data_IF_687159607659
#
_entry.id   IF_687159607659
#
_cell.length_a   1.000
_cell.length_b   1.000
_cell.length_c   1.000
_cell.angle_alpha   90.00
_cell.angle_beta   90.00
_cell.angle_gamma   90.00
#
_symmetry.space_group_name_H-M   'P 1'
#
loop_
_entity.id
_entity.type
_entity.pdbx_description
1 polymer ?
#
# COMPACT_ATOMS: atom_id res chain seq x y z
N UNK A 1 6.36 -52.74 1.70
CA UNK A 1 5.56 -51.67 2.15
C UNK A 1 7.08 -50.42 2.58
N UNK A 2 7.05 -50.45 4.14
CA UNK A 2 7.85 -49.77 4.73
C UNK A 2 9.37 -49.53 4.50
N UNK A 3 9.74 -51.00 4.48
CA UNK A 3 10.77 -51.45 4.87
C UNK A 3 11.26 -51.31 3.18
N UNK A 4 10.36 -51.48 1.81
CA UNK A 4 10.87 -50.95 0.88
C UNK A 4 11.21 -49.59 0.12
N UNK A 5 10.18 -48.75 0.94
CA UNK A 5 10.22 -47.38 1.06
C UNK A 5 11.60 -46.73 1.41
N UNK A 6 11.80 -47.03 2.38
CA UNK A 6 13.13 -46.97 3.39
C UNK A 6 14.46 -47.29 2.31
N UNK A 7 14.72 -48.48 1.90
CA UNK A 7 15.07 -48.99 1.07
C UNK A 7 15.58 -48.24 -0.37
N UNK A 8 14.25 -47.80 -0.79
CA UNK A 8 14.87 -46.47 -1.75
C UNK A 8 15.28 -45.37 -1.85
N UNK A 9 15.08 -44.52 -0.53
CA UNK A 9 16.01 -43.88 -0.19
C UNK A 9 17.66 -44.02 -0.26
N UNK A 10 18.25 -45.52 -0.67
CA UNK A 10 19.13 -46.09 -0.37
C UNK A 10 20.33 -46.19 -1.43
N UNK A 11 20.40 -44.85 -2.51
CA UNK A 11 21.21 -44.83 -3.50
C UNK A 11 22.66 -44.71 -3.54
N UNK A 12 23.05 -44.47 -2.26
CA UNK A 12 24.88 -44.94 -1.67
C UNK A 12 25.13 -45.04 -0.41
N UNK A 13 25.46 -46.68 -0.41
CA UNK A 13 25.59 -47.18 0.64
C UNK A 13 24.82 -48.42 1.20
N UNK A 14 26.07 -49.63 2.02
CA UNK A 14 24.97 -50.83 1.98
C UNK A 14 24.20 -50.78 3.14
N UNK A 15 23.00 -51.21 3.34
CA UNK A 15 21.90 -50.93 4.04
C UNK A 15 22.54 -52.01 5.83
N UNK A 16 22.33 -51.66 6.49
CA UNK A 16 22.22 -52.01 7.49
C UNK A 16 21.02 -51.32 8.58
N UNK A 17 20.37 -52.57 9.48
CA UNK A 17 19.08 -52.73 10.35
C UNK A 17 19.56 -51.31 11.14
N UNK A 18 20.65 -51.06 11.67
CA UNK A 18 20.65 -50.40 12.63
C UNK A 18 20.32 -48.47 12.11
N UNK A 19 20.55 -48.66 10.62
CA UNK A 19 20.08 -47.40 9.92
C UNK A 19 18.69 -47.22 9.42
N UNK A 20 17.93 -48.60 9.18
CA UNK A 20 16.49 -48.43 8.98
C UNK A 20 15.71 -48.72 10.69
N UNK A 21 16.10 -48.39 11.76
CA UNK A 21 15.95 -48.97 13.04
C UNK A 21 16.38 -47.28 13.28
N UNK A 22 17.31 -46.12 12.81
CA UNK A 22 17.93 -44.91 12.99
C UNK A 22 16.20 -44.09 12.17
N UNK A 23 16.11 -44.82 10.80
CA UNK A 23 15.10 -43.91 10.30
C UNK A 23 13.83 -44.03 10.91
N UNK A 24 13.48 -45.31 11.16
CA UNK A 24 11.97 -45.57 11.84
C UNK A 24 11.97 -45.04 13.40
N UNK A 25 12.85 -44.63 14.27
CA UNK A 25 13.06 -44.38 15.47
C UNK A 25 13.07 -42.60 14.76
N UNK A 26 13.57 -42.15 14.42
CA UNK A 26 13.38 -40.45 13.75
C UNK A 26 12.03 -40.37 13.48
N UNK A 27 11.56 -41.59 12.47
CA UNK A 27 9.94 -41.14 12.28
C UNK A 27 8.87 -41.27 13.87
N UNK A 28 9.26 -42.22 14.52
CA UNK A 28 8.43 -42.53 15.49
C UNK A 28 8.62 -41.52 16.79
N UNK A 29 9.62 -41.13 16.75
CA UNK A 29 10.17 -39.70 17.97
C UNK A 29 9.43 -38.83 17.22
N UNK A 30 9.42 -38.21 15.86
CA UNK A 30 8.92 -37.01 15.55
C UNK A 30 7.31 -37.12 15.52
N UNK A 31 6.76 -38.49 15.21
CA UNK A 31 4.97 -38.61 14.36
C UNK A 31 4.54 -39.15 15.79
N UNK A 32 5.16 -39.36 17.30
CA UNK A 32 3.78 -39.81 18.08
C UNK A 32 2.97 -40.93 17.76
N UNK A 33 3.58 -42.17 17.73
CA UNK A 33 2.42 -43.53 18.21
C UNK A 33 1.73 -43.59 16.79
N UNK A 34 1.14 -43.16 15.78
CA UNK A 34 0.35 -43.20 14.80
C UNK A 34 -0.16 -43.59 13.56
N UNK A 35 1.21 -44.59 13.09
CA UNK A 35 1.35 -44.87 11.45
C UNK A 35 0.91 -46.70 11.80
N UNK A 36 0.56 -47.38 11.37
CA UNK A 36 0.05 -48.62 12.63
C UNK A 36 0.47 -49.53 10.85
N UNK A 37 -0.07 -49.04 9.81
CA UNK A 37 0.37 -49.84 8.63
C UNK A 37 1.49 -49.16 7.42
N UNK A 38 2.16 -49.94 6.85
CA UNK A 38 3.24 -49.42 5.89
C UNK A 38 2.93 -48.74 4.96
N UNK A 39 1.49 -48.71 4.58
CA UNK A 39 1.14 -48.22 3.54
C UNK A 39 0.75 -46.37 3.87
N UNK A 40 0.35 -46.53 5.13
CA UNK A 40 0.20 -45.03 5.69
C UNK A 40 1.42 -44.30 6.02
N UNK A 41 2.75 -44.93 6.12
CA UNK A 41 3.85 -44.50 6.33
C UNK A 41 4.46 -43.76 5.30
N UNK A 42 4.11 -44.91 3.77
CA UNK A 42 4.40 -44.04 2.59
C UNK A 42 4.03 -43.27 2.36
N UNK A 43 2.15 -43.17 2.68
CA UNK A 43 1.51 -41.98 2.15
C UNK A 43 2.19 -40.96 2.91
N UNK A 44 2.21 -41.00 4.17
CA UNK A 44 2.62 -39.53 4.48
C UNK A 44 4.41 -39.35 4.45
N UNK A 45 5.26 -40.27 3.72
CA UNK A 45 6.41 -39.73 3.57
C UNK A 45 6.16 -38.54 2.00
N UNK A 46 5.18 -39.20 1.12
CA UNK A 46 5.22 -38.60 0.18
C UNK A 46 4.47 -37.29 0.63
N UNK A 47 3.64 -37.23 1.81
CA UNK A 47 3.02 -36.01 1.74
C UNK A 47 3.76 -34.99 2.21
N UNK A 48 4.71 -35.35 2.96
CA UNK A 48 5.43 -34.46 3.69
C UNK A 48 7.35 -34.21 2.69
N UNK A 49 7.42 -35.11 1.82
CA UNK A 49 8.19 -35.18 0.34
C UNK A 49 7.52 -33.69 -0.40
N UNK A 50 6.20 -33.90 -0.74
CA UNK A 50 5.31 -32.67 -1.25
C UNK A 50 5.91 -31.23 -0.66
N UNK A 51 5.12 -31.16 0.43
CA UNK A 51 5.06 -30.58 1.11
C UNK A 51 6.52 -29.75 1.14
N UNK A 52 7.44 -30.22 1.52
CA UNK A 52 8.76 -30.15 1.28
C UNK A 52 9.25 -29.29 -0.01
N UNK A 53 8.98 -29.82 -1.05
CA UNK A 53 8.98 -28.86 -2.58
C UNK A 53 8.21 -27.90 -2.43
N UNK A 54 6.87 -27.46 -2.27
CA UNK A 54 6.37 -26.71 -2.10
C UNK A 54 6.55 -25.84 -1.48
N UNK A 55 7.15 -25.99 -0.07
CA UNK A 55 7.85 -24.68 0.73
C UNK A 55 9.37 -24.07 -0.16
N UNK A 56 9.89 -25.31 -0.65
CA UNK A 56 11.30 -24.89 -1.63
C UNK A 56 10.74 -24.05 -2.26
N UNK A 57 9.58 -24.04 -3.12
CA UNK A 57 8.85 -23.68 -4.50
C UNK A 57 8.62 -22.18 -3.57
N UNK A 58 8.49 -21.53 -2.87
CA UNK A 58 7.90 -20.40 -1.66
C UNK A 58 9.08 -20.13 -2.25
N UNK A 59 9.96 -20.59 -1.48
CA UNK A 59 10.98 -19.52 -0.80
C UNK A 59 12.02 -19.39 -2.06
N UNK A 60 12.10 -20.27 -3.09
CA UNK A 60 12.47 -19.73 -4.38
C UNK A 60 12.19 -18.71 -5.23
N UNK A 61 11.04 -18.47 -4.84
CA UNK A 61 10.24 -17.53 -5.67
C UNK A 61 10.62 -15.95 -4.48
N UNK A 62 10.73 -16.55 -3.74
CA UNK A 62 11.04 -15.45 -2.86
C UNK A 62 13.13 -14.62 -3.29
N UNK A 63 13.19 -15.62 -3.79
CA UNK A 63 14.84 -15.29 -3.65
C UNK A 63 16.02 -15.64 -2.65
N UNK A 64 15.42 -16.82 -1.98
CA UNK A 64 16.24 -17.32 -0.69
C UNK A 64 16.34 -18.77 -1.38
N UNK A 65 17.61 -18.58 -1.23
CA UNK A 65 17.76 -20.19 -1.25
C UNK A 65 18.54 -20.67 0.47
N UNK A 66 17.16 -20.26 1.21
CA UNK A 66 17.31 -20.26 2.24
C UNK A 66 17.34 -22.22 3.23
N UNK A 67 17.75 -22.65 4.59
CA UNK A 67 17.93 -23.66 4.37
C UNK A 67 16.31 -23.87 4.78
N UNK A 68 15.69 -25.39 4.53
CA UNK A 68 13.93 -25.23 5.59
C UNK A 68 14.30 -25.74 6.63
N UNK A 69 13.91 -24.32 7.57
CA UNK A 69 13.88 -24.48 9.08
C UNK A 69 12.57 -25.01 9.51
N UNK A 70 12.43 -25.15 10.83
CA UNK A 70 10.94 -25.38 11.24
C UNK A 70 9.52 -24.21 11.55
N UNK A 71 10.84 -23.71 11.97
CA UNK A 71 10.10 -21.92 11.78
C UNK A 71 9.23 -21.50 10.26
N UNK A 72 10.22 -21.81 9.30
CA UNK A 72 9.43 -21.84 7.99
C UNK A 72 8.54 -22.35 7.48
N UNK A 73 8.66 -23.66 8.04
CA UNK A 73 8.04 -24.77 7.96
C UNK A 73 6.09 -24.83 8.69
N UNK A 74 6.46 -23.66 9.68
CA UNK A 74 5.28 -23.67 10.46
C UNK A 74 4.82 -22.46 9.71
N UNK A 75 5.21 -21.24 9.38
CA UNK A 75 4.94 -20.34 8.75
C UNK A 75 4.11 -20.33 7.33
N UNK A 76 4.17 -21.61 6.63
CA UNK A 76 4.22 -21.91 5.48
C UNK A 76 2.94 -22.34 5.62
N UNK A 77 2.77 -23.65 7.28
CA UNK A 77 1.51 -24.18 7.28
C UNK A 77 0.54 -23.65 7.45
N UNK A 78 0.77 -22.46 8.29
CA UNK A 78 0.25 -21.47 8.78
C UNK A 78 -0.96 -20.64 7.33
N UNK A 79 -0.08 -19.85 6.64
CA UNK A 79 -0.43 -19.45 5.10
C UNK A 79 -1.48 -20.44 4.46
N UNK A 80 -1.18 -21.69 4.65
CA UNK A 80 -1.88 -23.18 3.69
C UNK A 80 -3.22 -22.95 4.26
N UNK A 81 -2.89 -23.06 5.58
CA UNK A 81 -4.84 -22.47 5.93
C UNK A 81 -5.90 -21.65 5.80
N UNK A 82 -5.50 -20.16 5.15
CA UNK A 82 -6.26 -19.32 3.96
C UNK A 82 -6.16 -19.45 2.65
N UNK A 83 -5.10 -19.67 2.39
CA UNK A 83 -4.59 -19.64 0.63
C UNK A 83 -3.91 -20.35 0.09
N UNK A 84 -4.43 -20.72 -1.25
CA UNK A 84 -3.40 -21.98 -1.83
C UNK A 84 -1.62 -21.73 -2.09
N UNK A 85 -1.44 -22.76 -2.16
CA UNK A 85 0.29 -22.56 -2.15
C UNK A 85 0.78 -21.47 -3.90
N UNK A 86 -0.17 -22.24 -4.53
CA UNK A 86 0.38 -20.95 -6.11
C UNK A 86 0.10 -19.47 -5.79
N UNK A 87 -0.93 -18.92 -4.99
CA UNK A 87 -1.10 -18.01 -4.96
C UNK A 87 0.28 -17.14 -3.68
N UNK A 88 0.71 -18.17 -2.74
CA UNK A 88 1.68 -17.81 -1.64
C UNK A 88 2.82 -17.90 -2.73
N UNK A 89 3.32 -18.74 -3.92
CA UNK A 89 4.28 -18.28 -4.58
C UNK A 89 4.51 -16.91 -5.15
N UNK A 90 3.07 -16.77 -6.00
CA UNK A 90 2.83 -15.44 -6.37
C UNK A 90 3.18 -14.16 -5.21
N UNK A 91 2.48 -14.31 -4.15
CA UNK A 91 2.72 -13.45 -3.38
C UNK A 91 4.00 -13.13 -2.93
N UNK A 92 5.42 -14.66 -2.95
CA UNK A 92 6.70 -14.23 -2.70
C UNK A 92 7.42 -13.73 -3.26
N UNK A 93 6.91 -14.19 -5.01
CA UNK A 93 7.82 -13.48 -6.02
C UNK A 93 7.30 -12.47 -6.42
N UNK A 94 6.25 -11.63 -5.82
CA UNK A 94 6.29 -10.10 -5.71
C UNK A 94 6.78 -9.21 -4.58
N UNK A 95 6.59 -9.91 -3.29
CA UNK A 95 7.66 -9.52 -2.36
C UNK A 95 9.41 -9.50 -2.77
N UNK A 96 9.42 -10.24 -3.57
CA UNK A 96 11.23 -10.52 -3.70
C UNK A 96 11.83 -9.25 -4.50
N UNK A 97 10.83 -9.03 -5.09
CA UNK A 97 11.12 -7.43 -5.87
C UNK A 97 10.98 -6.05 -5.03
N UNK A 98 10.49 -6.14 -4.00
CA UNK A 98 10.52 -4.68 -3.07
C UNK A 98 11.64 -4.41 -2.50
N UNK A 99 11.87 -3.26 -2.15
CA UNK A 99 12.95 -2.86 -1.00
C UNK A 99 12.73 -3.67 0.07
N UNK A 100 12.05 -3.52 0.79
CA UNK A 100 11.68 -4.41 2.41
C UNK A 100 11.14 -5.87 1.71
N UNK A 101 11.92 -7.00 2.41
CA UNK A 101 11.86 -8.77 2.18
C UNK A 101 11.44 -9.13 3.30
N UNK A 102 10.36 -9.90 3.92
CA UNK A 102 10.40 -10.53 4.74
C UNK A 102 9.29 -11.78 4.62
N UNK A 103 9.30 -13.18 5.11
CA UNK A 103 8.11 -13.68 5.13
C UNK A 103 6.97 -12.99 5.78
N UNK A 104 7.15 -11.98 6.88
CA UNK A 104 6.16 -11.49 7.36
C UNK A 104 4.91 -10.48 6.05
N UNK A 105 6.01 -9.88 5.35
CA UNK A 105 5.31 -9.15 4.17
C UNK A 105 4.81 -10.39 3.41
N UNK A 106 5.31 -11.59 3.18
CA UNK A 106 4.95 -12.49 1.80
C UNK A 106 3.20 -12.63 2.47
N UNK A 107 3.14 -12.92 4.25
CA UNK A 107 2.47 -13.54 5.09
C UNK A 107 0.85 -12.32 4.86
N UNK A 108 1.62 -10.83 4.95
CA UNK A 108 0.60 -9.61 5.35
C UNK A 108 0.03 -9.65 3.43
N UNK A 109 0.79 -9.91 2.55
CA UNK A 109 0.09 -9.99 1.26
C UNK A 109 -0.95 -10.93 0.71
N UNK A 110 -0.60 -12.23 1.71
CA UNK A 110 -1.44 -13.25 0.67
C UNK A 110 -2.85 -12.97 2.01
N UNK A 111 -2.38 -12.98 3.11
CA UNK A 111 -3.88 -12.14 3.72
C UNK A 111 -4.59 -10.84 3.22
N UNK A 112 -4.23 -10.12 2.80
CA UNK A 112 -4.86 -9.14 2.46
C UNK A 112 -5.41 -9.67 0.94
N UNK A 113 -5.22 -10.67 0.35
CA UNK A 113 -5.42 -11.31 -1.13
C UNK A 113 -7.03 -12.27 -0.37
N UNK A 114 -6.56 -13.04 0.61
CA UNK A 114 -7.72 -14.14 1.36
C UNK A 114 -8.67 -12.86 1.65
N UNK A 115 -8.46 -11.72 2.24
CA UNK A 115 -9.75 -10.81 2.80
C UNK A 115 -10.40 -10.27 1.70
N UNK A 116 -9.67 -10.11 0.18
CA UNK A 116 -10.50 -9.66 -0.82
C UNK A 116 -11.26 -10.59 -1.56
N UNK A 117 -11.15 -11.74 -0.68
CA UNK A 117 -11.58 -13.37 -1.64
C UNK A 117 -11.22 -13.81 -2.97
N UNK A 118 -9.37 -13.59 -2.84
CA UNK A 118 -8.73 -13.94 -3.85
C UNK A 118 -8.03 -14.99 -3.46
N UNK A 119 -8.86 -16.31 -4.07
CA UNK A 119 -8.40 -17.35 -3.23
C UNK A 119 -7.77 -18.94 -4.89
N UNK A 120 -7.37 -18.36 -5.86
CA UNK A 120 -7.00 -18.69 -6.89
C UNK A 120 -5.90 -17.58 -8.06
N UNK A 121 -4.91 -17.79 -8.86
CA UNK A 121 -4.18 -17.12 -9.52
C UNK A 121 -5.03 -16.57 -10.64
N UNK A 122 -5.96 -17.11 -11.47
CA UNK A 122 -6.64 -16.22 -12.11
C UNK A 122 -7.33 -15.11 -11.64
N UNK A 123 -7.79 -14.85 -10.69
CA UNK A 123 -8.64 -13.83 -9.76
C UNK A 123 -7.53 -12.82 -9.51
N UNK A 124 -6.55 -13.46 -8.66
CA UNK A 124 -5.12 -12.48 -8.32
C UNK A 124 -4.74 -11.89 -9.64
N UNK A 125 -4.41 -12.79 -10.53
CA UNK A 125 -3.74 -12.24 -11.96
C UNK A 125 -4.35 -11.15 -12.35
N UNK A 126 -5.81 -10.93 -12.44
CA UNK A 126 -6.58 -10.20 -13.15
C UNK A 126 -7.23 -9.40 -12.07
N UNK A 127 -6.94 -8.86 -10.88
CA UNK A 127 -6.90 -7.87 -10.10
C UNK A 127 -5.55 -7.15 -9.57
N UNK A 128 -4.26 -7.71 -9.82
CA UNK A 128 -3.03 -7.13 -10.06
C UNK A 128 -2.96 -6.38 -11.62
N UNK A 129 -3.88 -7.00 -12.57
CA UNK A 129 -3.96 -6.22 -13.97
C UNK A 129 -4.81 -4.79 -13.54
N UNK A 130 -5.98 -5.24 -13.44
CA UNK A 130 -6.75 -3.70 -12.94
C UNK A 130 -6.12 -2.96 -12.02
N UNK A 131 -5.51 -3.28 -11.05
CA UNK A 131 -4.78 -2.33 -10.51
C UNK A 131 -3.90 -1.68 -10.96
N UNK A 132 -2.99 -2.70 -11.71
CA UNK A 132 -1.87 -1.57 -12.77
C UNK A 132 -2.81 -0.53 -13.56
N UNK A 133 -3.60 -0.94 -14.50
CA UNK A 133 -4.53 -0.12 -15.10
C UNK A 133 -4.97 0.83 -14.33
N UNK A 134 -5.33 0.62 -13.40
CA UNK A 134 -5.81 1.96 -12.48
C UNK A 134 -4.77 2.81 -12.26
N UNK A 135 -3.37 2.34 -11.97
CA UNK A 135 -2.48 3.32 -11.60
C UNK A 135 -1.93 4.08 -12.23
N UNK A 136 -1.82 3.06 -13.94
CA UNK A 136 -1.46 3.99 -15.02
C UNK A 136 -2.43 5.23 -15.70
N UNK A 137 -3.61 5.19 -14.96
CA UNK A 137 -4.81 6.09 -15.80
C UNK A 137 -4.60 7.22 -14.75
N UNK A 138 -3.57 6.92 -13.20
CA UNK A 138 -3.62 7.89 -11.73
C UNK A 138 -2.30 8.70 -12.40
N UNK A 139 -1.45 7.73 -12.82
CA UNK A 139 -0.38 8.37 -13.06
C UNK A 139 -0.52 9.35 -14.66
N UNK A 140 -1.16 9.24 -15.63
CA UNK A 140 -1.29 10.04 -16.63
C UNK A 140 -2.38 11.12 -16.06
N UNK A 141 -3.38 10.93 -15.00
CA UNK A 141 -3.62 12.40 -14.00
C UNK A 141 -2.75 13.17 -13.96
N UNK A 142 -2.01 12.78 -12.90
CA UNK A 142 -1.16 13.19 -12.06
C UNK A 142 -0.31 14.12 -13.15
N UNK A 143 0.37 13.38 -13.92
CA UNK A 143 1.10 14.17 -15.07
C UNK A 143 0.52 15.02 -15.84
N UNK A 144 -0.70 14.68 -16.31
CA UNK A 144 -1.21 16.23 -17.27
C UNK A 144 -2.06 17.12 -16.19
N UNK A 145 -1.78 17.09 -14.49
CA UNK A 145 -2.00 18.33 -13.73
C UNK A 145 -0.79 18.55 -12.97
N UNK A 146 0.53 18.16 -13.40
CA UNK A 146 1.72 18.63 -13.16
C UNK A 146 2.55 18.45 -11.73
N UNK A 147 1.26 17.35 -11.17
CA UNK A 147 2.17 17.22 -10.27
C UNK A 147 3.06 15.52 -10.07
N UNK A 148 3.53 14.94 -8.90
CA UNK A 148 4.37 14.03 -8.88
C UNK A 148 3.25 12.82 -9.15
N UNK A 149 4.28 12.11 -10.15
CA UNK A 149 3.27 11.50 -10.99
C UNK A 149 3.05 10.12 -10.67
N UNK A 150 3.72 9.89 -9.13
CA UNK A 150 3.55 8.39 -7.90
C UNK A 150 2.36 8.58 -7.34
N UNK A 151 1.55 7.30 -8.12
CA UNK A 151 -0.08 6.93 -7.10
C UNK A 151 -0.21 6.37 -5.59
N UNK A 152 -0.59 7.29 -5.56
CA UNK A 152 -1.14 6.93 -3.99
C UNK A 152 -2.21 6.13 -3.37
N UNK A 153 -3.18 5.85 -2.33
CA UNK A 153 -4.15 5.33 -1.90
C UNK A 153 -4.71 6.01 -2.11
N UNK A 154 -4.87 6.89 -0.98
CA UNK A 154 -6.11 8.13 -1.50
C UNK A 154 -6.21 8.57 -2.77
N UNK A 155 -5.61 8.57 -3.96
CA UNK A 155 -5.70 9.12 -5.42
C UNK A 155 -6.39 7.73 -6.04
N UNK A 156 -5.60 6.42 -5.58
CA UNK A 156 -6.64 5.32 -6.02
C UNK A 156 -7.81 5.59 -6.15
N UNK A 157 -8.55 5.95 -4.42
CA UNK A 157 -9.80 5.60 -4.01
C UNK A 157 -10.63 7.04 -4.83
N UNK A 158 -10.14 7.90 -5.09
CA UNK A 158 -10.78 8.99 -5.78
C UNK A 158 -10.97 8.29 -7.03
N UNK A 159 -10.09 7.92 -7.94
CA UNK A 159 -9.77 7.33 -9.26
C UNK A 159 -11.21 6.03 -9.45
N UNK A 160 -10.87 5.55 -8.49
CA UNK A 160 -12.39 4.29 -8.30
C UNK A 160 -13.70 5.07 -8.54
N UNK A 161 -13.96 6.20 -7.38
CA UNK A 161 -15.27 6.95 -7.16
C UNK A 161 -15.37 7.43 -8.89
N UNK A 162 -14.47 7.90 -9.30
CA UNK A 162 -14.66 8.85 -10.76
C UNK A 162 -14.91 7.44 -11.98
N UNK A 163 -14.30 6.47 -11.93
CA UNK A 163 -14.69 5.72 -12.97
C UNK A 163 -16.08 4.93 -12.60
N UNK A 164 -15.96 4.37 -11.45
CA UNK A 164 -16.77 3.16 -10.87
C UNK A 164 -18.52 4.14 -10.55
N UNK A 165 -18.60 4.96 -9.95
CA UNK A 165 -19.48 5.30 -9.05
C UNK A 165 -20.04 6.52 -10.01
N UNK A 166 -18.98 7.39 -10.70
CA UNK A 166 -19.58 8.64 -11.24
C UNK A 166 -19.41 8.29 -12.56
N UNK A 167 -18.89 7.00 -13.17
CA UNK A 167 -18.92 6.87 -14.69
C UNK A 167 -18.01 7.41 -15.59
N UNK A 168 -16.87 8.42 -15.40
CA UNK A 168 -16.62 9.40 -16.25
C UNK A 168 -15.70 8.33 -17.14
N UNK A 169 -15.27 8.93 -18.33
CA UNK A 169 -14.41 8.59 -19.24
C UNK A 169 -13.25 9.31 -19.24
N UNK A 170 -12.21 7.96 -19.51
CA UNK A 170 -10.87 8.69 -18.99
C UNK A 170 -10.38 9.77 -20.25
N UNK A 171 -11.39 10.17 -21.08
CA UNK A 171 -11.17 11.38 -21.87
C UNK A 171 -11.14 12.83 -20.82
N UNK A 172 -12.70 12.14 -19.97
CA UNK A 172 -12.94 13.59 -18.99
C UNK A 172 -12.25 14.06 -18.31
N UNK A 173 -11.25 12.85 -17.51
CA UNK A 173 -10.85 13.18 -16.10
C UNK A 173 -9.16 13.69 -16.98
N UNK A 174 -9.06 13.02 -17.91
CA UNK A 174 -7.78 14.10 -18.45
C UNK A 174 -7.75 15.02 -18.62
N UNK A 175 -8.86 15.64 -19.40
CA UNK A 175 -9.44 16.78 -19.41
C UNK A 175 -9.56 18.09 -18.01
N UNK A 176 -10.15 17.20 -17.16
CA UNK A 176 -10.45 17.94 -15.61
C UNK A 176 -8.68 17.58 -15.02
N UNK A 177 -7.78 16.89 -15.65
CA UNK A 177 -6.74 17.28 -15.25
C UNK A 177 -5.59 18.39 -15.54
N UNK A 178 -5.79 18.54 -16.74
CA UNK A 178 -5.74 19.91 -17.38
C UNK A 178 -5.77 20.74 -16.90
N UNK A 179 -6.73 21.00 -16.62
CA UNK A 179 -7.60 21.91 -15.38
C UNK A 179 -7.03 22.54 -14.50
N UNK A 180 -6.25 21.26 -13.73
CA UNK A 180 -5.78 21.08 -12.57
C UNK A 180 -4.16 21.74 -12.27
N UNK A 181 -3.71 21.72 -13.70
CA UNK A 181 -2.25 22.08 -13.63
C UNK A 181 -1.39 23.14 -12.63
N UNK A 182 -2.15 24.14 -12.08
CA UNK A 182 -1.59 25.26 -11.62
C UNK A 182 -2.37 25.24 -9.77
N UNK A 183 -3.28 24.02 -9.50
CA UNK A 183 -4.05 23.88 -7.97
C UNK A 183 -2.39 23.29 -7.07
N UNK A 184 -2.41 23.76 -6.39
CA UNK A 184 -1.83 23.21 -4.92
C UNK A 184 -1.97 21.91 -4.93
N UNK A 185 -2.85 21.39 -4.91
CA UNK A 185 -3.68 19.72 -4.52
C UNK A 185 -4.63 19.32 -6.04
N UNK A 186 -3.82 19.00 -6.83
CA UNK A 186 -4.68 18.52 -8.06
C UNK A 186 -5.91 17.53 -7.82
N UNK A 187 -5.45 16.63 -7.22
CA UNK A 187 -6.65 15.52 -6.99
C UNK A 187 -7.86 15.90 -6.07
N UNK A 188 -7.57 17.04 -4.80
CA UNK A 188 -8.82 17.20 -4.24
C UNK A 188 -9.54 18.04 -5.23
N UNK A 189 -9.00 18.93 -5.99
CA UNK A 189 -9.30 20.50 -6.93
C UNK A 189 -9.95 19.85 -7.93
N UNK A 190 -9.81 18.78 -8.36
CA UNK A 190 -10.57 17.96 -9.73
C UNK A 190 -11.28 17.33 -9.01
N UNK A 191 -11.46 16.50 -8.09
CA UNK A 191 -12.76 16.10 -7.28
C UNK A 191 -14.18 17.39 -6.85
N UNK A 192 -13.59 18.04 -6.44
CA UNK A 192 -14.84 19.48 -6.55
C UNK A 192 -15.28 19.58 -7.34
N UNK A 193 -14.41 19.16 -8.86
CA UNK A 193 -14.64 19.65 -10.18
C UNK A 193 -15.55 18.43 -10.56
N UNK A 194 -15.32 17.39 -10.51
CA UNK A 194 -15.86 16.44 -10.99
C UNK A 194 -16.75 16.06 -10.68
N UNK A 195 -17.27 16.25 -8.99
CA UNK A 195 -18.80 16.84 -8.10
C UNK A 195 -19.24 16.90 -8.98
N UNK A 196 -18.81 18.78 -9.71
CA UNK A 196 -20.13 19.39 -9.68
C UNK A 196 -20.42 18.84 -11.18
N UNK A 197 -19.91 18.32 -12.14
CA UNK A 197 -19.74 18.00 -13.64
C UNK A 197 -20.78 16.88 -13.05
N UNK A 198 -20.83 15.52 -12.04
CA UNK A 198 -21.74 14.99 -11.83
C UNK A 198 -23.12 15.26 -11.55
N UNK A 199 -23.08 16.24 -10.33
CA UNK A 199 -24.23 17.08 -10.15
C UNK A 199 -24.97 17.25 -11.38
N UNK A 200 -24.24 17.80 -12.43
CA UNK A 200 -25.09 18.80 -13.50
C UNK A 200 -25.61 17.76 -14.59
N UNK A 201 -24.76 16.42 -14.33
CA UNK A 201 -25.18 15.37 -15.38
C UNK A 201 -24.19 15.25 -16.28
N UNK A 202 -23.35 16.16 -16.65
CA UNK A 202 -22.19 16.48 -17.61
C UNK A 202 -21.31 15.03 -17.46
N UNK A 203 -21.29 14.30 -18.58
CA UNK A 203 -20.32 13.13 -18.85
C UNK A 203 -19.88 12.99 -19.64
N UNK A 204 -19.95 13.89 -20.71
CA UNK A 204 -19.14 14.05 -21.75
C UNK A 204 -17.85 15.07 -22.09
N UNK A 205 -16.98 15.15 -22.86
CA UNK A 205 -15.98 16.30 -23.08
C UNK A 205 -16.55 17.45 -23.49
N UNK A 206 -17.34 17.07 -24.56
CA UNK A 206 -18.01 18.64 -25.11
C UNK A 206 -18.58 19.35 -23.92
N UNK A 207 -19.54 18.19 -23.08
CA UNK A 207 -20.43 18.91 -22.19
C UNK A 207 -19.50 19.70 -20.69
N UNK A 208 -18.41 19.18 -20.76
CA UNK A 208 -17.80 19.50 -19.44
C UNK A 208 -16.57 20.73 -20.13
N UNK A 209 -16.72 21.35 -21.08
CA UNK A 209 -16.26 22.32 -21.86
C UNK A 209 -16.84 23.43 -21.97
N UNK A 210 -18.26 22.77 -22.11
CA UNK A 210 -19.18 24.10 -22.48
C UNK A 210 -19.78 24.63 -21.14
N UNK A 211 -19.66 23.55 -19.92
CA UNK A 211 -20.37 24.37 -18.55
C UNK A 211 -19.50 25.07 -18.18
N UNK A 212 -17.57 24.62 -18.11
CA UNK A 212 -16.61 25.55 -17.88
C UNK A 212 -16.58 27.12 -18.63
N UNK A 213 -16.70 26.78 -19.81
CA UNK A 213 -17.63 28.24 -20.68
C UNK A 213 -18.43 28.97 -20.20
N UNK A 214 -19.38 28.22 -19.75
CA UNK A 214 -20.58 29.20 -19.42
C UNK A 214 -20.35 29.67 -17.98
N UNK A 215 -19.50 28.85 -16.69
CA UNK A 215 -19.54 29.21 -15.67
C UNK A 215 -17.86 30.48 -15.56
N UNK A 216 -17.14 30.51 -17.02
CA UNK A 216 -16.42 31.50 -17.25
C UNK A 216 -16.84 32.43 -17.75
N UNK A 217 -17.88 32.36 -18.67
CA UNK A 217 -18.67 33.96 -18.77
C UNK A 217 -19.87 34.44 -17.94
N UNK A 218 -20.10 33.57 -17.26
CA UNK A 218 -20.97 33.66 -15.61
C UNK A 218 -20.36 34.29 -14.26
N UNK A 219 -19.18 33.97 -14.63
CA UNK A 219 -18.13 35.02 -13.52
C UNK A 219 -17.81 36.44 -13.56
N UNK A 220 -18.86 37.03 -12.89
CA UNK A 220 -18.02 38.83 -13.04
C UNK A 220 -17.41 38.98 -13.63
N UNK A 221 -17.07 39.99 -14.64
CA UNK A 221 -15.72 40.19 -14.73
C UNK A 221 -15.02 40.61 -13.40
N UNK A 222 -13.37 40.34 -12.83
CA UNK A 222 -12.81 40.80 -12.09
C UNK A 222 -12.41 41.87 -12.48
N UNK A 223 -13.01 42.92 -11.91
CA UNK A 223 -12.92 44.69 -11.76
C UNK A 223 -11.57 44.97 -11.44
N UNK A 224 -10.90 44.49 -12.55
CA UNK A 224 -8.89 45.18 -12.26
C UNK A 224 -9.18 45.58 -13.93
N UNK A 225 -9.59 46.68 -14.06
CA UNK A 225 -8.35 48.05 -14.77
C UNK A 225 -9.58 49.00 -14.45
N UNK A 226 -8.82 50.16 -13.85
CA UNK A 226 -9.13 51.77 -14.06
C UNK A 226 -10.50 52.28 -14.26
N UNK A 227 -10.84 52.79 -13.02
CA UNK A 227 -11.24 54.52 -12.98
C UNK A 227 -10.29 55.07 -11.60
N UNK A 228 -10.28 56.23 -12.55
CA UNK A 228 -9.27 57.19 -11.54
C UNK A 228 -10.91 58.19 -10.87
N UNK A 229 -10.26 58.73 -9.73
CA UNK A 229 -10.54 59.55 -8.87
C UNK A 229 -11.89 60.11 -8.62
N UNK A 230 -12.64 59.83 -7.47
CA UNK A 230 -12.45 60.85 -6.32
C UNK A 230 -13.18 59.90 -5.34
N UNK A 231 -12.86 60.59 -3.83
CA UNK A 231 -12.95 59.71 -2.50
C UNK A 231 -14.35 59.85 -2.14
N UNK A 232 -14.82 58.63 -1.73
CA UNK A 232 -16.19 58.77 -0.64
C UNK A 232 -15.64 57.78 0.10
N UNK A 233 -16.09 57.91 1.81
CA UNK A 233 -15.69 57.54 2.54
C UNK A 233 -15.58 55.92 2.64
N UNK A 234 -13.92 54.98 3.45
CA UNK A 234 -14.15 54.04 3.82
C UNK A 234 -14.26 53.90 5.49
N UNK A 235 -15.04 53.13 5.38
CA UNK A 235 -15.43 52.29 7.06
C UNK A 235 -13.90 51.43 6.89
N UNK A 236 -13.76 52.41 8.00
CA UNK A 236 -11.86 51.23 8.48
C UNK A 236 -12.23 50.07 9.11
N UNK A 237 -11.94 48.65 8.68
CA UNK A 237 -11.87 47.35 9.36
C UNK A 237 -10.82 48.01 10.22
N UNK A 238 -11.10 47.66 11.85
CA UNK A 238 -9.98 48.30 12.98
C UNK A 238 -8.91 46.87 12.98
N UNK A 239 -8.19 46.45 12.27
CA UNK A 239 -7.22 45.15 12.67
C UNK A 239 -5.76 45.53 11.63
N UNK A 240 -5.56 46.51 11.19
CA UNK A 240 -3.76 47.24 10.84
C UNK A 240 -3.94 48.37 11.39
N UNK A 241 -3.95 48.63 13.00
CA UNK A 241 -3.32 49.52 13.48
C UNK A 241 -2.54 48.89 14.79
N UNK A 242 -1.27 48.18 14.30
CA UNK A 242 -0.27 47.82 15.66
C UNK A 242 0.82 49.11 15.18
N UNK A 243 1.07 50.14 15.94
CA UNK A 243 2.07 51.18 16.01
C UNK A 243 3.27 50.52 16.55
N UNK A 244 4.09 50.52 15.62
CA UNK A 244 5.41 50.06 15.99
C UNK A 244 6.02 50.54 17.67
N UNK A 245 6.06 50.36 18.54
CA UNK A 245 6.57 50.83 19.89
C UNK A 245 7.91 51.20 19.70
N UNK A 246 8.31 52.36 19.89
CA UNK A 246 9.45 52.82 20.33
C UNK A 246 9.88 52.87 22.01
N UNK A 247 10.95 51.78 21.95
CA UNK A 247 12.04 51.81 22.96
C UNK A 247 12.47 52.67 24.41
N UNK A 248 11.67 52.62 25.11
CA UNK A 248 12.88 53.74 25.87
C UNK A 248 13.54 53.32 26.79
N UNK A 249 15.03 53.13 26.37
CA UNK A 249 16.07 52.69 27.38
C UNK A 249 15.86 52.98 28.80
N UNK A 250 15.09 53.61 29.39
CA UNK A 250 15.02 53.66 30.65
C UNK A 250 13.97 53.07 31.37
N UNK A 251 13.37 52.02 30.80
CA UNK A 251 12.41 51.13 31.60
C UNK A 251 13.04 49.79 31.69
N UNK A 252 14.64 49.82 32.09
CA UNK A 252 15.03 48.24 32.21
C UNK A 252 16.15 48.34 33.37
N UNK A 253 15.24 48.73 34.44
CA UNK A 253 16.00 48.82 35.63
C UNK A 253 16.22 46.97 36.11
N UNK A 254 17.54 46.64 35.68
CA UNK A 254 17.74 44.96 35.91
C UNK A 254 17.05 44.48 37.70
N UNK A 255 17.32 42.73 37.44
CA UNK A 255 16.60 42.69 38.21
C UNK A 255 17.72 42.33 39.93
N UNK A 256 16.74 42.88 40.79
CA UNK A 256 17.55 42.72 41.91
C UNK A 256 18.32 42.11 42.49
N UNK A 257 19.60 42.15 43.05
CA UNK A 257 20.21 41.20 44.22
C UNK A 257 19.86 40.13 44.47
N UNK A 258 18.35 40.45 44.95
CA UNK A 258 17.76 39.09 46.04
C UNK A 258 16.56 38.13 44.91
N UNK A 259 16.65 38.74 43.79
CA UNK A 259 15.80 37.83 42.66
C UNK A 259 17.11 36.83 42.11
N UNK A 260 18.23 37.76 42.11
CA UNK A 260 19.34 36.72 41.25
C UNK A 260 19.57 35.64 42.23
N UNK A 261 19.40 35.69 43.93
CA UNK A 261 19.77 34.67 44.42
C UNK A 261 18.84 33.02 44.70
N UNK A 262 17.45 33.57 44.14
CA UNK A 262 16.21 32.74 44.17
C UNK A 262 16.50 31.95 42.98
N UNK A 263 17.59 32.24 41.71
CA UNK A 263 17.27 31.76 40.11
C UNK A 263 18.56 30.50 40.93
N UNK A 264 19.64 30.96 41.49
CA UNK A 264 20.48 29.80 41.49
C UNK A 264 20.46 28.81 42.77
N UNK A 265 18.96 29.04 43.29
CA UNK A 265 18.86 27.68 44.78
C UNK A 265 17.80 27.08 44.15
N UNK A 266 17.03 26.93 42.40
CA UNK A 266 16.36 26.12 41.90
C UNK A 266 16.73 25.33 40.73
N UNK A 267 18.16 25.29 40.10
CA UNK A 267 18.74 24.35 39.69
C UNK A 267 19.34 23.01 40.10
N UNK A 268 18.27 21.94 39.57
CA UNK A 268 18.93 20.63 39.68
C UNK A 268 20.19 20.23 38.80
#
# INVERSE_FOLDING_TARGET
AAIEAACQEMTRGDPNFAYLDAILKGLMERRGKAAETGDEVTRQLTDEKQENEQIKEMLSAFGLSSKLTDTVKAEYAEMRRYQPHEVIVLAAGIVSKRKSRSLDEVTALARSWSEKGLHDLPSVRAYLHALSEQNALLRALLEASGADPRPTAPGRELLQKWTEEWRFSREVLLLAAGYAQNAQKPLPFMDKMLEGWHNAGVQTVENAVAERERHAQSAPPSSSASSAASPRPMKTVREQQYDQREYDPAEFDGLTPEELKEIEQYEP
#
